data_IF_344797328358
#
_entry.id   IF_344797328358
#
_cell.length_a   1.000
_cell.length_b   1.000
_cell.length_c   1.000
_cell.angle_alpha   90.00
_cell.angle_beta   90.00
_cell.angle_gamma   90.00
#
_symmetry.space_group_name_H-M   'P 1'
#
loop_
_entity.id
_entity.type
_entity.pdbx_description
1 polymer ?
#
# COMPACT_ATOMS: atom_id res chain seq x y z
N UNK A 1 -4.47 56.40 28.91
CA UNK A 1 -5.94 56.72 28.05
C UNK A 1 -5.72 55.16 28.10
N UNK A 2 -7.03 54.61 28.44
CA UNK A 2 -7.24 52.83 28.28
C UNK A 2 -8.11 53.05 27.25
N UNK A 3 -7.80 52.57 25.83
CA UNK A 3 -8.82 52.95 24.55
C UNK A 3 -9.65 51.56 25.11
N UNK A 4 -11.04 51.48 24.68
CA UNK A 4 -11.92 50.20 25.18
C UNK A 4 -12.48 50.10 23.69
N UNK A 5 -12.04 48.81 23.06
CA UNK A 5 -12.54 48.31 21.68
C UNK A 5 -14.27 47.53 21.99
N UNK A 6 -15.37 47.96 21.25
CA UNK A 6 -16.37 47.73 21.18
C UNK A 6 -17.17 47.08 19.78
N UNK A 7 -17.03 46.03 19.88
CA UNK A 7 -17.83 45.40 18.75
C UNK A 7 -19.23 45.37 18.84
N UNK A 8 -19.99 45.65 17.47
CA UNK A 8 -21.62 45.59 17.42
C UNK A 8 -21.75 45.29 15.99
N UNK A 9 -23.19 44.92 15.98
CA UNK A 9 -23.27 44.35 14.89
C UNK A 9 -24.35 45.74 13.77
N UNK A 10 -24.79 46.26 14.35
CA UNK A 10 -25.22 47.37 13.90
C UNK A 10 -25.03 48.60 13.55
N UNK A 11 -23.46 48.95 13.13
CA UNK A 11 -22.72 50.14 13.23
C UNK A 11 -21.61 50.41 12.49
N UNK A 12 -21.39 51.03 11.33
CA UNK A 12 -20.21 51.60 10.29
C UNK A 12 -18.98 51.67 12.03
N UNK A 13 -17.70 51.82 11.08
CA UNK A 13 -16.38 51.40 12.36
C UNK A 13 -16.35 53.25 12.31
N UNK A 14 -16.27 53.48 13.27
CA UNK A 14 -16.56 55.21 14.33
C UNK A 14 -15.46 54.98 15.41
N UNK A 15 -14.96 56.19 15.83
CA UNK A 15 -14.42 56.35 17.30
C UNK A 15 -14.47 57.58 17.60
N UNK A 16 -15.22 57.58 18.95
CA UNK A 16 -15.71 58.59 19.92
C UNK A 16 -15.22 58.46 21.01
N UNK A 17 -14.93 59.72 21.71
CA UNK A 17 -14.28 59.85 23.41
C UNK A 17 -13.91 58.15 24.44
N UNK A 18 -12.56 57.75 23.30
CA UNK A 18 -11.78 56.98 23.74
C UNK A 18 -12.73 55.69 23.58
N UNK A 19 -13.87 55.05 22.92
CA UNK A 19 -14.07 54.28 22.94
C UNK A 19 -14.10 54.25 21.14
N UNK A 20 -13.73 52.49 20.68
CA UNK A 20 -13.27 52.45 19.18
C UNK A 20 -14.49 51.42 18.89
N UNK A 21 -15.41 51.30 17.98
CA UNK A 21 -16.49 50.96 17.18
C UNK A 21 -15.91 49.97 16.67
N UNK A 22 -16.10 48.96 16.25
CA UNK A 22 -15.99 47.85 15.10
C UNK A 22 -16.99 47.46 14.73
N UNK A 23 -17.36 47.02 13.57
CA UNK A 23 -18.58 46.26 13.00
C UNK A 23 -17.73 44.77 13.06
N UNK A 24 -19.39 43.71 13.16
CA UNK A 24 -18.86 42.34 13.52
C UNK A 24 -18.63 41.63 11.91
N UNK A 25 -19.25 42.56 10.84
CA UNK A 25 -19.17 42.50 9.74
C UNK A 25 -17.55 42.29 9.30
N UNK A 26 -16.67 43.42 9.75
CA UNK A 26 -15.40 43.56 9.44
C UNK A 26 -14.50 42.63 10.09
N UNK A 27 -15.06 42.49 11.38
CA UNK A 27 -14.14 41.32 12.22
C UNK A 27 -14.42 40.34 11.70
N UNK A 28 -15.26 39.96 10.95
CA UNK A 28 -15.71 38.17 10.29
C UNK A 28 -15.35 38.48 8.68
N UNK A 29 -15.00 39.63 7.94
CA UNK A 29 -14.18 39.01 6.92
C UNK A 29 -12.70 39.34 7.21
N UNK A 30 -12.17 40.02 7.83
CA UNK A 30 -10.69 39.66 8.26
C UNK A 30 -10.45 38.21 8.83
N UNK A 31 -11.31 37.86 9.65
CA UNK A 31 -11.55 36.29 10.07
C UNK A 31 -11.56 35.22 8.93
N UNK A 32 -11.92 35.51 8.13
CA UNK A 32 -12.26 34.74 6.94
C UNK A 32 -11.27 34.39 6.06
N UNK A 33 -10.62 36.04 6.04
CA UNK A 33 -9.73 36.38 5.22
C UNK A 33 -8.62 35.32 5.59
N UNK A 34 -8.11 35.58 7.18
CA UNK A 34 -7.12 35.20 7.58
C UNK A 34 -7.66 33.50 7.49
N UNK A 35 -8.71 33.00 7.56
CA UNK A 35 -9.51 31.51 7.60
C UNK A 35 -8.30 30.96 6.01
N UNK A 36 -8.78 31.34 5.58
CA UNK A 36 -8.89 31.38 4.08
C UNK A 36 -7.39 30.94 3.24
N UNK A 37 -6.44 31.42 3.78
CA UNK A 37 -5.13 31.82 3.75
C UNK A 37 -4.35 30.46 4.91
N UNK A 38 -5.17 30.33 6.22
CA UNK A 38 -4.42 29.11 6.59
C UNK A 38 -4.48 27.82 6.22
N UNK A 39 -5.58 27.65 5.34
CA UNK A 39 -5.73 26.49 4.92
C UNK A 39 -4.65 26.31 4.08
N UNK A 40 -3.61 26.51 3.93
CA UNK A 40 -2.71 26.70 2.46
C UNK A 40 -1.23 26.28 2.85
N UNK A 41 -0.85 26.80 4.27
CA UNK A 41 0.38 26.30 4.98
C UNK A 41 0.57 26.57 5.66
N UNK A 42 1.96 26.51 6.61
CA UNK A 42 2.64 26.09 7.85
C UNK A 42 3.02 27.23 9.19
N UNK A 43 3.01 27.09 10.37
CA UNK A 43 2.50 27.72 11.84
C UNK A 43 3.71 28.90 11.62
N UNK A 44 4.88 28.99 10.30
CA UNK A 44 6.16 30.11 10.81
C UNK A 44 5.67 31.71 9.91
N UNK A 45 4.68 31.44 9.13
CA UNK A 45 4.39 32.74 8.54
C UNK A 45 3.25 33.17 8.72
N UNK A 46 2.84 33.07 10.28
CA UNK A 46 1.25 33.35 11.09
C UNK A 46 1.33 34.64 11.66
N UNK A 47 2.94 35.04 12.32
CA UNK A 47 3.07 35.80 12.56
C UNK A 47 3.27 37.59 11.65
N UNK A 48 4.04 36.62 10.26
CA UNK A 48 4.41 38.32 9.96
C UNK A 48 3.06 38.53 9.33
N UNK A 49 1.67 37.88 8.66
CA UNK A 49 0.75 37.75 8.63
C UNK A 49 -0.13 38.92 9.91
N UNK A 50 0.15 38.27 10.99
CA UNK A 50 -0.65 39.43 11.60
C UNK A 50 -0.27 40.72 11.99
N UNK A 51 1.06 40.84 11.71
CA UNK A 51 1.61 42.23 11.82
C UNK A 51 1.15 43.15 10.81
N UNK A 52 0.64 42.56 9.57
CA UNK A 52 0.28 43.21 8.38
C UNK A 52 -1.04 43.18 8.11
N UNK A 53 -2.09 42.53 8.87
CA UNK A 53 -3.20 42.82 9.60
C UNK A 53 -3.08 43.83 10.38
N UNK A 54 -2.46 43.46 11.39
CA UNK A 54 -2.18 45.17 12.37
C UNK A 54 -2.07 46.28 11.76
N UNK A 55 -0.79 46.19 10.73
CA UNK A 55 -0.58 47.35 10.13
C UNK A 55 -2.01 47.96 9.24
N UNK A 56 -2.70 47.35 9.08
CA UNK A 56 -3.84 47.78 8.26
C UNK A 56 -4.76 48.67 9.05
N UNK A 57 -5.06 47.71 10.32
CA UNK A 57 -6.73 48.32 10.59
C UNK A 57 -5.99 49.00 12.32
N UNK A 58 -5.19 48.98 13.00
CA UNK A 58 -4.45 49.78 14.04
C UNK A 58 -4.17 51.17 13.66
N UNK A 59 -3.80 51.53 12.24
CA UNK A 59 -3.24 52.88 12.14
C UNK A 59 -5.35 54.00 11.71
N UNK A 60 -6.03 53.44 11.91
CA UNK A 60 -7.19 53.77 11.28
C UNK A 60 -8.23 53.73 12.81
N UNK A 61 -7.28 53.61 13.82
CA UNK A 61 -7.76 53.01 15.30
C UNK A 61 -7.03 54.24 15.94
N UNK A 62 -5.75 54.24 16.10
CA UNK A 62 -4.49 54.88 16.80
C UNK A 62 -3.66 55.89 15.77
N UNK A 63 -4.22 56.79 15.39
CA UNK A 63 -3.43 57.62 14.56
C UNK A 63 -1.83 57.94 14.62
N UNK A 64 -1.31 57.75 16.04
CA UNK A 64 0.23 58.10 16.53
C UNK A 64 1.10 56.53 16.15
N UNK A 65 0.73 55.69 15.97
CA UNK A 65 1.22 54.55 15.72
C UNK A 65 1.95 54.06 14.31
N UNK A 66 3.16 54.34 14.25
CA UNK A 66 4.26 53.95 12.90
C UNK A 66 4.61 53.04 13.40
N UNK A 67 4.33 51.74 12.18
CA UNK A 67 4.73 50.52 12.05
C UNK A 67 6.36 50.57 10.60
N UNK A 68 6.80 50.52 10.96
CA UNK A 68 8.45 50.72 10.08
C UNK A 68 8.43 48.92 10.18
N UNK A 69 7.40 48.59 9.00
CA UNK A 69 7.86 47.15 8.68
C UNK A 69 7.10 46.91 6.94
N UNK A 70 8.35 46.58 6.34
CA UNK A 70 7.90 46.73 4.53
C UNK A 70 6.92 45.54 5.08
N UNK A 71 5.89 45.41 3.65
CA UNK A 71 4.42 44.61 3.48
C UNK A 71 5.86 43.35 2.97
N UNK A 72 5.13 42.14 3.11
CA UNK A 72 6.05 40.70 2.95
C UNK A 72 5.86 40.76 1.95
N UNK A 73 6.50 40.38 0.79
CA UNK A 73 6.85 40.70 -0.36
C UNK A 73 6.47 38.61 -0.53
N UNK A 74 5.23 39.12 -0.69
CA UNK A 74 4.56 37.37 -1.37
C UNK A 74 6.10 36.94 -2.04
N UNK A 75 7.54 36.22 -2.01
CA UNK A 75 7.69 35.92 -2.96
C UNK A 75 6.74 35.04 -3.50
N UNK A 76 6.29 35.86 -4.67
CA UNK A 76 6.02 35.35 -6.15
C UNK A 76 6.62 33.82 -6.32
N UNK A 77 5.72 32.63 -6.13
CA UNK A 77 6.57 31.66 -6.29
C UNK A 77 7.11 31.46 -7.18
N UNK A 78 8.50 32.34 -7.85
CA UNK A 78 9.14 32.60 -8.61
C UNK A 78 10.12 30.85 -8.71
N UNK A 79 9.73 30.18 -9.59
CA UNK A 79 9.91 29.21 -10.76
C UNK A 79 10.66 27.80 -10.70
N UNK A 80 11.82 28.06 -9.74
CA UNK A 80 12.01 26.48 -10.19
C UNK A 80 11.43 25.38 -10.14
N UNK A 81 10.85 25.69 -8.46
CA UNK A 81 9.53 24.71 -8.32
C UNK A 81 8.18 24.22 -8.89
N UNK A 82 7.66 25.22 -9.74
CA UNK A 82 6.88 24.94 -10.42
C UNK A 82 7.49 24.45 -11.93
N UNK A 83 8.41 25.34 -12.69
CA UNK A 83 8.78 24.89 -14.04
C UNK A 83 9.49 23.04 -13.51
N UNK A 84 10.00 23.01 -12.88
CA UNK A 84 10.27 21.69 -12.13
C UNK A 84 9.59 20.37 -12.05
N UNK A 85 8.49 20.70 -11.40
CA UNK A 85 6.93 20.33 -11.64
C UNK A 85 6.35 19.75 -12.67
N UNK A 86 6.43 21.51 -13.79
CA UNK A 86 6.05 21.19 -15.43
C UNK A 86 6.89 19.84 -16.20
N UNK A 87 8.43 20.59 -15.84
CA UNK A 87 9.45 19.59 -16.74
C UNK A 87 9.19 18.08 -16.10
N UNK A 88 9.25 17.54 -15.10
CA UNK A 88 8.76 16.52 -14.71
C UNK A 88 7.50 15.50 -15.32
N UNK A 89 6.25 16.58 -15.13
CA UNK A 89 5.50 15.94 -15.51
C UNK A 89 5.18 15.69 -17.30
N UNK A 90 5.60 16.59 -18.55
CA UNK A 90 6.03 16.67 -19.62
C UNK A 90 6.80 15.56 -19.60
N UNK A 91 8.13 15.18 -18.97
CA UNK A 91 8.80 13.72 -18.99
C UNK A 91 8.06 12.72 -18.85
N UNK A 92 7.47 12.71 -18.44
CA UNK A 92 6.47 11.46 -17.52
C UNK A 92 5.03 11.49 -18.83
N UNK A 93 5.03 12.40 -19.67
CA UNK A 93 3.87 11.97 -20.39
C UNK A 93 4.62 11.92 -21.65
N UNK A 94 5.96 11.95 -22.20
CA UNK A 94 7.01 11.81 -23.23
C UNK A 94 7.03 9.91 -23.16
N UNK A 95 7.47 9.84 -22.00
CA UNK A 95 7.73 8.64 -21.48
C UNK A 95 6.36 7.23 -21.66
N UNK A 96 5.33 8.05 -21.44
CA UNK A 96 3.93 6.70 -21.69
C UNK A 96 3.44 7.41 -23.42
N UNK A 97 3.77 8.05 -23.99
CA UNK A 97 3.82 7.93 -25.39
C UNK A 97 4.96 7.15 -26.14
N UNK A 98 6.41 7.07 -25.68
CA UNK A 98 6.82 5.73 -26.26
C UNK A 98 6.43 4.59 -26.04
N UNK A 99 6.04 4.51 -24.42
CA UNK A 99 5.35 2.85 -24.35
C UNK A 99 4.14 2.55 -25.32
N UNK A 100 3.02 3.72 -25.40
CA UNK A 100 2.07 3.42 -26.48
C UNK A 100 2.31 2.74 -28.06
N UNK A 101 3.33 3.64 -28.05
CA UNK A 101 4.55 3.35 -29.89
C UNK A 101 4.58 1.79 -29.35
N UNK A 102 5.61 1.53 -28.29
CA UNK A 102 6.25 0.14 -28.71
C UNK A 102 4.71 -0.33 -28.25
N UNK A 103 4.20 -0.59 -27.22
CA UNK A 103 2.85 -1.69 -27.26
C UNK A 103 2.11 -1.52 -28.56
N UNK A 104 1.91 -0.58 -29.71
CA UNK A 104 0.89 -0.67 -30.93
C UNK A 104 2.05 -1.29 -32.13
N UNK A 105 3.28 -1.47 -31.84
CA UNK A 105 4.46 -2.01 -32.82
C UNK A 105 4.81 -3.61 -32.20
N UNK A 106 3.74 -4.00 -31.23
CA UNK A 106 4.72 -5.04 -30.51
C UNK A 106 4.35 -6.08 -31.48
N UNK A 107 2.96 -6.35 -32.31
CA UNK A 107 2.88 -7.09 -33.04
C UNK A 107 3.34 -7.51 -34.31
N UNK A 108 3.61 -6.65 -34.82
CA UNK A 108 5.17 -6.32 -36.18
C UNK A 108 6.28 -6.52 -35.60
N UNK A 109 6.82 -6.04 -34.66
CA UNK A 109 8.42 -6.13 -33.99
C UNK A 109 7.81 -7.94 -33.96
N UNK A 110 7.02 -8.72 -33.33
CA UNK A 110 7.10 -10.22 -33.59
C UNK A 110 7.42 -10.72 -34.20
N UNK A 111 7.16 -10.22 -35.39
CA UNK A 111 7.09 -10.68 -36.75
C UNK A 111 8.71 -10.34 -37.47
N UNK A 112 8.98 -8.95 -37.32
CA UNK A 112 10.08 -8.43 -37.70
C UNK A 112 11.65 -8.71 -37.37
N UNK A 113 11.32 -8.75 -36.09
CA UNK A 113 12.60 -8.62 -35.19
C UNK A 113 12.27 -9.62 -33.70
N UNK A 114 11.75 -10.62 -33.81
CA UNK A 114 11.34 -11.67 -32.72
C UNK A 114 12.44 -11.90 -31.74
N UNK A 115 13.34 -11.40 -31.90
CA UNK A 115 14.83 -11.80 -31.00
C UNK A 115 14.92 -10.70 -30.32
N UNK A 116 14.72 -9.70 -31.11
CA UNK A 116 15.13 -7.99 -30.55
C UNK A 116 13.93 -7.91 -29.31
N UNK A 117 12.34 -7.98 -29.83
CA UNK A 117 11.16 -7.83 -28.54
C UNK A 117 11.47 -9.28 -27.66
N UNK A 118 11.73 -10.42 -27.96
CA UNK A 118 12.31 -11.16 -26.82
C UNK A 118 13.37 -11.23 -25.70
N UNK A 119 14.66 -10.22 -26.27
CA UNK A 119 15.62 -9.40 -25.64
C UNK A 119 14.46 -8.41 -24.80
N UNK A 120 13.72 -7.36 -24.99
CA UNK A 120 13.39 -6.19 -24.41
C UNK A 120 12.21 -6.91 -23.49
N UNK A 121 11.31 -8.37 -23.55
CA UNK A 121 10.25 -8.78 -22.88
C UNK A 121 11.28 -9.23 -21.73
N UNK A 122 12.53 -10.00 -21.88
CA UNK A 122 13.54 -10.27 -20.67
C UNK A 122 13.87 -9.20 -20.16
N UNK A 123 14.63 -7.75 -20.65
CA UNK A 123 14.69 -6.70 -20.06
C UNK A 123 13.96 -6.31 -19.15
N UNK A 124 12.20 -5.57 -19.79
CA UNK A 124 11.48 -5.40 -18.74
C UNK A 124 11.03 -6.27 -18.02
N UNK A 125 10.67 -7.79 -17.50
CA UNK A 125 11.28 -8.60 -16.96
C UNK A 125 11.55 -8.24 -15.40
N UNK A 126 12.84 -8.26 -15.90
CA UNK A 126 14.11 -8.26 -15.31
C UNK A 126 14.41 -7.09 -14.21
N UNK A 127 13.69 -5.76 -14.57
CA UNK A 127 13.55 -4.59 -14.48
C UNK A 127 12.51 -4.19 -13.35
N UNK A 128 11.34 -4.94 -13.99
CA UNK A 128 9.81 -4.93 -13.27
C UNK A 128 10.39 -5.90 -11.70
N UNK A 129 10.70 -6.93 -12.37
CA UNK A 129 11.02 -8.09 -10.48
C UNK A 129 12.03 -7.19 -9.65
N UNK A 130 12.69 -6.55 -10.08
CA UNK A 130 14.44 -5.45 -9.36
C UNK A 130 13.14 -4.45 -8.48
N UNK A 131 12.93 -3.70 -9.43
CA UNK A 131 11.86 -2.92 -8.39
C UNK A 131 10.94 -3.34 -7.20
N UNK A 132 10.43 -4.48 -7.88
CA UNK A 132 9.19 -5.02 -6.72
C UNK A 132 9.88 -5.54 -5.81
N UNK A 133 10.84 -5.82 -5.62
CA UNK A 133 12.06 -6.92 -4.55
C UNK A 133 12.26 -5.69 -3.90
N UNK A 134 13.10 -4.36 -4.44
CA UNK A 134 12.69 -3.51 -3.66
C UNK A 134 11.57 -3.01 -2.90
N UNK A 135 10.61 -3.11 -2.76
CA UNK A 135 9.09 -2.61 -2.93
C UNK A 135 8.88 -3.51 -1.86
N UNK A 136 8.93 -4.89 -1.99
CA UNK A 136 8.74 -5.83 -1.01
C UNK A 136 9.25 -5.45 0.19
N UNK A 137 10.92 -5.60 0.10
CA UNK A 137 11.78 -4.87 1.27
C UNK A 137 11.17 -4.08 1.54
N UNK A 138 10.98 -3.04 0.92
CA UNK A 138 10.88 -1.71 1.98
C UNK A 138 8.95 -2.40 2.80
N UNK A 139 8.26 -2.47 2.20
CA UNK A 139 6.70 -3.15 2.98
C UNK A 139 7.52 -4.00 4.09
N UNK A 140 8.27 -5.35 3.81
CA UNK A 140 8.58 -6.01 5.05
C UNK A 140 9.51 -5.08 6.18
N UNK A 141 10.07 -3.49 5.99
CA UNK A 141 10.22 -2.91 6.86
C UNK A 141 9.31 -1.93 7.85
N UNK A 142 7.89 -1.91 7.01
CA UNK A 142 7.11 -1.30 7.65
C UNK A 142 6.19 -2.56 8.36
N UNK A 143 5.36 -1.42 9.38
CA UNK A 143 4.39 -2.39 10.13
C UNK A 143 2.90 -1.96 9.34
N UNK A 144 2.73 -2.54 8.46
CA UNK A 144 1.85 -2.36 7.46
C UNK A 144 0.64 -3.82 8.09
N UNK A 145 -0.65 -3.52 7.74
CA UNK A 145 -1.80 -4.35 8.33
C UNK A 145 -1.88 -5.25 6.98
N UNK A 146 -2.77 -6.50 7.42
CA UNK A 146 -3.23 -7.84 6.63
C UNK A 146 -4.15 -6.91 5.16
N UNK A 147 -4.76 -6.14 5.45
CA UNK A 147 -5.35 -5.80 4.06
C UNK A 147 -4.11 -5.29 3.01
N UNK A 148 -3.14 -4.43 3.63
CA UNK A 148 -1.88 -3.99 3.07
C UNK A 148 -1.63 -4.87 1.96
N UNK A 149 -1.00 -6.04 2.78
CA UNK A 149 -0.54 -6.95 2.13
C UNK A 149 -1.38 -8.00 1.22
N UNK A 150 -2.24 -7.92 1.43
CA UNK A 150 -3.58 -8.43 0.91
C UNK A 150 -3.47 -8.28 -0.47
N UNK A 151 -3.54 -6.41 -1.07
CA UNK A 151 -3.86 -5.65 -1.41
C UNK A 151 -2.09 -5.85 -2.59
N UNK A 152 -1.19 -5.83 -1.93
CA UNK A 152 0.27 -5.88 -2.96
C UNK A 152 -0.14 -7.70 -3.43
N UNK A 153 -0.37 -8.22 -2.92
CA UNK A 153 -0.44 -9.68 -3.47
C UNK A 153 -1.70 -9.84 -4.74
N UNK A 154 -2.64 -8.76 -4.63
CA UNK A 154 -3.88 -8.96 -5.66
C UNK A 154 -3.11 -8.04 -6.77
N UNK A 155 -2.18 -6.98 -6.71
CA UNK A 155 -1.73 -6.60 -7.49
C UNK A 155 -0.55 -7.29 -8.01
N UNK A 156 0.04 -8.10 -7.68
CA UNK A 156 1.21 -9.01 -7.72
C UNK A 156 1.02 -10.74 -7.73
N UNK A 157 -0.09 -10.91 -8.32
CA UNK A 157 -0.69 -12.40 -8.25
C UNK A 157 0.35 -13.45 -8.63
N UNK A 158 1.44 -13.38 -9.85
CA UNK A 158 2.99 -13.69 -9.57
C UNK A 158 3.17 -14.13 -8.65
N UNK A 159 3.50 -13.46 -7.64
CA UNK A 159 4.33 -13.34 -6.54
C UNK A 159 3.59 -14.83 -5.74
N UNK A 160 2.36 -15.19 -5.75
CA UNK A 160 1.64 -16.00 -4.81
C UNK A 160 1.24 -17.58 -6.12
N UNK A 161 1.63 -17.40 -6.86
CA UNK A 161 2.05 -18.47 -8.40
C UNK A 161 3.02 -18.96 -7.78
N UNK A 162 4.39 -18.62 -7.53
CA UNK A 162 5.42 -19.04 -6.84
C UNK A 162 5.63 -20.25 -5.84
N UNK A 163 4.35 -20.19 -5.07
CA UNK A 163 3.71 -21.08 -3.77
C UNK A 163 3.20 -22.29 -4.71
N UNK A 164 2.61 -22.46 -5.76
CA UNK A 164 2.29 -23.17 -6.65
C UNK A 164 2.99 -24.25 -7.09
N UNK A 165 2.74 -25.61 -7.21
CA UNK A 165 3.95 -26.23 -8.08
C UNK A 165 2.85 -26.18 -9.59
N UNK A 166 2.19 -25.87 -9.93
CA UNK A 166 0.83 -25.66 -11.16
C UNK A 166 0.31 -24.20 -11.40
N UNK A 167 0.12 -23.73 -12.76
CA UNK A 167 -0.54 -22.47 -12.73
C UNK A 167 -1.52 -22.23 -12.04
N UNK A 168 -1.88 -20.82 -11.25
CA UNK A 168 -3.15 -20.71 -11.16
C UNK A 168 -3.40 -19.62 -11.27
N UNK A 169 -5.02 -19.20 -11.50
CA UNK A 169 -5.81 -18.39 -11.53
C UNK A 169 -6.35 -17.82 -10.55
N UNK A 170 -6.54 -16.59 -10.32
CA UNK A 170 -7.40 -16.03 -9.35
C UNK A 170 -9.28 -15.87 -9.72
N UNK A 171 -9.68 -16.63 -8.68
CA UNK A 171 -11.36 -16.59 -8.77
C UNK A 171 -11.86 -15.01 -8.28
N UNK A 172 -11.68 -15.48 -6.84
CA UNK A 172 -12.13 -14.12 -6.03
C UNK A 172 -11.51 -13.97 -4.96
N UNK A 173 -11.14 -12.42 -4.78
CA UNK A 173 -10.92 -11.92 -3.16
C UNK A 173 -12.36 -12.08 -2.32
N UNK A 174 -11.36 -12.06 -1.09
CA UNK A 174 -12.69 -12.04 -0.07
C UNK A 174 -13.84 -12.75 -0.16
N UNK A 175 -13.69 -14.18 -0.24
CA UNK A 175 -14.28 -15.37 -0.89
C UNK A 175 -15.28 -15.86 -0.31
N UNK A 176 -16.54 -16.20 -0.13
CA UNK A 176 -17.54 -16.17 1.04
C UNK A 176 -17.59 -18.14 0.87
N UNK A 177 -16.73 -18.16 1.79
CA UNK A 177 -16.75 -20.48 1.97
C UNK A 177 -18.33 -20.66 2.47
N UNK A 178 -18.94 -19.69 3.43
CA UNK A 178 -20.28 -20.16 4.04
C UNK A 178 -20.76 -18.05 3.94
N UNK A 179 -22.05 -18.39 2.81
CA UNK A 179 -22.64 -16.56 3.29
C UNK A 179 -23.48 -16.71 4.41
N UNK A 180 -23.85 -15.58 4.78
CA UNK A 180 -24.47 -15.01 5.84
C UNK A 180 -25.57 -15.46 6.26
N UNK A 181 -25.98 -15.63 7.48
CA UNK A 181 -27.06 -16.14 7.70
C UNK A 181 -28.50 -15.13 7.73
N UNK A 182 -29.92 -15.05 7.43
CA UNK A 182 -30.87 -14.29 7.73
C UNK A 182 -30.65 -12.65 8.66
N UNK A 183 -29.78 -13.33 9.69
CA UNK A 183 -29.75 -12.20 10.70
C UNK A 183 -28.02 -11.09 9.82
N UNK A 184 -27.86 -11.55 9.24
CA UNK A 184 -26.31 -10.48 8.82
C UNK A 184 -25.17 -11.68 9.67
N UNK A 185 -24.98 -12.62 10.37
CA UNK A 185 -23.97 -13.33 10.91
C UNK A 185 -23.77 -14.84 10.33
N UNK A 186 -22.60 -15.27 10.45
CA UNK A 186 -21.82 -16.03 10.61
C UNK A 186 -21.43 -16.18 9.21
N UNK A 187 -21.12 -14.93 8.17
CA UNK A 187 -20.45 -15.69 7.22
C UNK A 187 -19.05 -15.77 7.19
N UNK A 188 -17.96 -16.80 6.66
CA UNK A 188 -17.00 -17.33 6.51
C UNK A 188 -16.17 -16.80 5.34
N UNK A 189 -15.65 -15.76 5.46
CA UNK A 189 -14.92 -14.89 4.33
C UNK A 189 -13.65 -15.30 4.55
N UNK A 190 -12.97 -16.20 3.45
CA UNK A 190 -11.42 -16.05 3.27
C UNK A 190 -10.89 -15.38 2.15
N UNK A 191 -9.73 -15.03 2.28
CA UNK A 191 -8.76 -14.03 2.05
C UNK A 191 -8.69 -13.79 -0.06
N UNK A 192 -8.26 -15.17 -0.58
CA UNK A 192 -8.00 -15.26 -1.83
C UNK A 192 -8.47 -17.20 -2.06
N UNK A 193 -9.53 -17.16 -3.30
CA UNK A 193 -9.76 -18.37 -4.14
C UNK A 193 -8.89 -18.55 -5.73
N UNK A 194 -8.25 -19.37 -5.10
CA UNK A 194 -7.50 -19.66 -6.96
C UNK A 194 -7.96 -20.70 -7.04
N UNK A 195 -7.96 -21.27 -8.56
CA UNK A 195 -8.14 -22.16 -9.40
C UNK A 195 -6.96 -23.10 -9.86
N UNK A 196 -6.62 -24.06 -9.78
CA UNK A 196 -5.20 -25.15 -10.31
C UNK A 196 -5.98 -26.27 -11.19
N UNK A 197 -6.34 -25.73 -12.44
CA UNK A 197 -6.73 -26.27 -13.37
C UNK A 197 -8.41 -26.70 -12.73
N UNK A 198 -8.45 -27.59 -12.46
CA UNK A 198 -10.14 -27.86 -12.05
C UNK A 198 -10.09 -28.08 -10.21
N UNK A 199 -9.29 -28.34 -9.51
CA UNK A 199 -9.13 -27.98 -8.06
C UNK A 199 -9.15 -26.77 -7.46
N UNK A 200 -9.20 -26.60 -6.40
CA UNK A 200 -9.19 -25.52 -5.58
C UNK A 200 -7.91 -24.90 -4.96
N UNK A 201 -7.89 -23.56 -4.09
CA UNK A 201 -6.69 -23.45 -3.54
C UNK A 201 -7.11 -22.16 -2.96
N UNK A 202 -7.18 -22.14 -1.47
CA UNK A 202 -7.66 -21.46 -0.71
C UNK A 202 -5.97 -20.72 -0.43
N UNK A 203 -6.27 -19.40 0.00
CA UNK A 203 -4.74 -18.85 0.46
C UNK A 203 -5.56 -17.45 1.44
N UNK A 204 -4.95 -17.86 2.90
CA UNK A 204 -5.04 -17.04 3.91
C UNK A 204 -3.89 -16.30 4.23
N UNK A 205 -3.81 -14.88 4.25
CA UNK A 205 -2.51 -13.87 4.52
C UNK A 205 -2.75 -13.23 5.67
N UNK A 206 -1.67 -13.45 6.67
CA UNK A 206 -1.12 -13.24 7.77
C UNK A 206 -0.02 -11.80 7.92
N UNK A 207 0.00 -10.91 8.12
CA UNK A 207 0.93 -10.13 8.38
C UNK A 207 2.21 -10.51 8.85
N UNK A 208 3.55 -10.14 7.97
CA UNK A 208 4.71 -11.06 8.31
C UNK A 208 5.47 -10.53 9.94
N UNK A 209 4.82 -9.79 10.78
CA UNK A 209 5.19 -9.49 11.78
C UNK A 209 4.25 -10.44 12.90
N UNK A 210 3.60 -11.81 12.59
CA UNK A 210 2.59 -12.53 12.75
C UNK A 210 3.50 -12.94 13.62
N UNK A 211 3.99 -13.64 15.09
CA UNK A 211 4.27 -14.62 15.29
C UNK A 211 4.34 -15.98 14.98
N UNK A 212 4.69 -16.91 14.89
CA UNK A 212 5.14 -17.98 14.12
C UNK A 212 5.05 -19.19 15.09
N UNK A 213 5.68 -19.15 16.24
CA UNK A 213 6.58 -19.92 17.36
C UNK A 213 5.93 -19.24 18.79
N UNK A 214 5.36 -19.95 19.76
CA UNK A 214 5.62 -19.08 20.88
C UNK A 214 6.78 -18.61 21.48
N UNK A 215 6.67 -17.81 22.24
CA UNK A 215 7.75 -16.96 22.73
C UNK A 215 8.49 -17.42 23.85
N UNK A 216 7.67 -18.33 24.57
CA UNK A 216 8.36 -19.68 25.70
C UNK A 216 8.67 -21.39 24.84
N UNK A 217 9.31 -21.89 25.54
CA UNK A 217 9.31 -23.06 24.95
C UNK A 217 8.28 -23.90 25.80
N UNK A 218 7.70 -25.13 25.61
CA UNK A 218 6.36 -25.66 25.81
C UNK A 218 6.68 -26.35 26.93
N UNK A 219 7.75 -27.10 27.47
CA UNK A 219 8.45 -27.38 28.50
C UNK A 219 9.97 -27.16 28.94
N UNK A 220 10.56 -27.99 27.97
CA UNK A 220 12.62 -27.84 27.64
C UNK A 220 12.77 -26.80 27.40
N UNK A 221 14.32 -26.35 26.92
CA UNK A 221 14.64 -24.89 26.81
C UNK A 221 14.48 -24.99 24.97
N UNK A 222 14.66 -26.26 24.34
CA UNK A 222 14.43 -26.40 22.87
C UNK A 222 13.18 -26.88 22.17
N UNK A 223 12.28 -27.04 22.99
CA UNK A 223 10.75 -27.12 22.00
C UNK A 223 10.01 -25.86 22.47
N UNK A 224 9.92 -25.64 21.05
CA UNK A 224 8.24 -24.34 21.05
C UNK A 224 6.87 -24.63 20.22
N UNK A 225 6.12 -24.28 21.02
CA UNK A 225 4.89 -24.74 20.36
C UNK A 225 4.24 -23.51 19.26
N UNK A 226 3.56 -24.12 18.32
CA UNK A 226 3.03 -23.10 17.50
C UNK A 226 2.45 -22.00 18.27
N UNK A 227 2.37 -20.39 17.47
CA UNK A 227 1.45 -19.54 18.18
C UNK A 227 -0.21 -19.39 17.55
N UNK A 228 -1.04 -19.26 18.66
CA UNK A 228 -1.88 -18.91 17.89
C UNK A 228 -2.67 -18.50 17.08
N UNK A 229 -1.52 -17.40 16.43
CA UNK A 229 -2.20 -16.67 14.93
C UNK A 229 -1.70 -17.45 14.02
N UNK A 230 -0.71 -18.23 14.35
CA UNK A 230 -0.29 -19.47 12.87
C UNK A 230 -1.24 -20.64 13.32
N UNK A 231 -1.63 -21.15 14.26
CA UNK A 231 -2.56 -22.61 14.26
C UNK A 231 -3.91 -21.80 14.25
N UNK A 232 -4.24 -20.75 14.56
CA UNK A 232 -5.51 -19.74 14.33
C UNK A 232 -6.04 -20.24 12.57
N UNK A 233 -4.99 -19.55 11.76
CA UNK A 233 -4.75 -19.66 10.30
C UNK A 233 -4.78 -20.19 9.52
N UNK A 234 -4.25 -21.88 10.47
CA UNK A 234 -4.14 -22.79 9.67
C UNK A 234 -5.33 -23.66 10.28
N UNK A 235 -6.23 -23.53 11.42
CA UNK A 235 -7.51 -24.09 11.14
C UNK A 235 -8.12 -23.23 10.40
N UNK A 236 -8.49 -22.37 9.94
CA UNK A 236 -9.33 -21.13 9.64
C UNK A 236 -9.41 -21.39 7.97
N UNK A 237 -8.11 -22.03 7.18
CA UNK A 237 -8.10 -22.47 5.62
C UNK A 237 -8.59 -23.59 5.92
N UNK A 238 -8.76 -24.58 6.97
CA UNK A 238 -9.17 -25.90 6.63
C UNK A 238 -10.59 -25.95 6.86
N UNK A 239 -11.16 -25.50 8.05
CA UNK A 239 -12.74 -25.23 7.85
C UNK A 239 -13.26 -24.46 6.87
N UNK A 240 -12.81 -23.36 6.34
CA UNK A 240 -13.25 -22.57 5.17
C UNK A 240 -13.23 -23.93 3.85
N UNK A 241 -12.13 -24.81 3.78
CA UNK A 241 -12.28 -25.84 2.35
C UNK A 241 -12.92 -27.01 2.99
N UNK A 242 -13.63 -26.70 4.37
CA UNK A 242 -14.61 -28.16 4.62
C UNK A 242 -15.77 -27.25 4.19
N UNK A 243 -16.48 -26.22 4.53
CA UNK A 243 -17.31 -25.30 4.08
C UNK A 243 -17.52 -25.03 2.42
N UNK A 244 -16.44 -24.82 1.80
CA UNK A 244 -16.54 -24.75 0.81
C UNK A 244 -16.94 -26.76 -0.10
N UNK A 245 -16.55 -27.54 0.36
CA UNK A 245 -17.43 -28.67 -0.07
C UNK A 245 -18.47 -29.01 0.40
N UNK A 246 -19.03 -28.61 1.48
CA UNK A 246 -20.24 -28.78 2.15
C UNK A 246 -21.51 -27.78 1.31
N UNK A 247 -20.88 -26.59 1.10
CA UNK A 247 -21.80 -25.81 0.65
C UNK A 247 -21.82 -25.56 -1.36
N UNK A 248 -20.96 -26.48 -1.76
CA UNK A 248 -21.07 -26.23 -3.06
C UNK A 248 -21.35 -25.91 -3.86
N UNK A 249 -23.29 -26.84 -3.78
CA UNK A 249 -24.74 -26.54 -4.74
C UNK A 249 -24.65 -24.94 -4.83
N UNK A 250 -24.48 -24.32 -4.01
CA UNK A 250 -24.76 -23.20 -3.55
C UNK A 250 -23.47 -21.96 -4.64
N UNK A 251 -22.36 -22.16 -4.56
CA UNK A 251 -21.43 -21.49 -5.57
C UNK A 251 -21.76 -22.17 -6.85
N UNK A 252 -22.58 -23.08 -7.14
CA UNK A 252 -22.25 -23.07 -9.11
C UNK A 252 -23.49 -22.18 -9.13
N UNK A 253 -24.06 -21.26 -8.41
CA UNK A 253 -24.74 -20.46 -9.15
C UNK A 253 -23.60 -19.20 -9.83
N UNK A 254 -22.35 -19.07 -9.41
CA UNK A 254 -21.33 -18.29 -10.24
C UNK A 254 -21.01 -19.03 -11.51
N UNK A 255 -21.07 -19.02 -12.51
CA UNK A 255 -20.47 -19.70 -13.54
C UNK A 255 -19.15 -20.33 -13.50
N UNK A 256 -18.39 -19.21 -12.72
CA UNK A 256 -16.48 -19.31 -12.90
C UNK A 256 -16.34 -20.99 -11.97
N UNK A 257 -17.19 -21.40 -11.11
CA UNK A 257 -17.08 -22.24 -10.57
C UNK A 257 -17.33 -23.68 -10.88
N UNK A 258 -18.23 -23.94 -12.46
CA UNK A 258 -19.29 -24.93 -12.91
C UNK A 258 -18.15 -26.05 -12.89
N UNK A 259 -17.13 -25.79 -13.36
CA UNK A 259 -15.92 -26.34 -14.02
C UNK A 259 -14.91 -26.60 -13.03
N UNK A 260 -14.80 -26.92 -12.09
CA UNK A 260 -14.30 -26.88 -10.93
C UNK A 260 -14.50 -28.10 -10.10
N UNK A 261 -13.92 -28.39 -9.17
CA UNK A 261 -14.35 -29.47 -8.00
C UNK A 261 -13.74 -29.34 -6.24
N UNK A 262 -14.47 -29.35 -5.37
CA UNK A 262 -14.10 -28.43 -4.26
C UNK A 262 -13.46 -29.76 -3.38
N UNK A 263 -13.45 -31.13 -3.89
CA UNK A 263 -13.12 -32.43 -2.81
C UNK A 263 -12.01 -32.43 -2.63
N UNK A 264 -10.75 -31.58 -3.57
CA UNK A 264 -9.36 -31.54 -3.34
C UNK A 264 -9.08 -30.14 -3.83
N UNK A 265 -9.22 -28.83 -2.64
CA UNK A 265 -9.02 -27.77 -2.25
C UNK A 265 -6.97 -27.62 -1.91
N UNK A 266 -6.39 -27.03 -2.33
CA UNK A 266 -5.51 -27.16 -1.47
C UNK A 266 -5.06 -26.07 -0.49
N UNK A 267 -4.74 -26.12 0.66
CA UNK A 267 -4.72 -24.59 2.01
C UNK A 267 -3.40 -23.84 1.78
N UNK A 268 -2.88 -22.75 1.69
CA UNK A 268 -1.91 -22.05 2.03
C UNK A 268 -1.98 -20.94 2.86
N UNK A 269 -1.24 -21.40 3.67
CA UNK A 269 -0.81 -19.82 5.09
C UNK A 269 0.03 -19.05 4.77
N UNK A 270 0.02 -17.87 4.56
CA UNK A 270 1.06 -17.13 4.36
C UNK A 270 1.31 -15.92 6.10
N UNK A 271 2.61 -16.64 6.45
CA UNK A 271 2.08 -15.99 7.74
C UNK A 271 4.05 -15.60 7.75
N UNK A 272 3.91 -14.68 8.47
CA UNK A 272 4.95 -14.56 9.53
C UNK A 272 6.73 -14.84 8.74
N UNK A 273 7.60 -14.13 9.36
CA UNK A 273 9.60 -14.23 8.80
C UNK A 273 9.88 -15.75 9.77
N UNK A 274 10.63 -16.29 8.94
CA UNK A 274 11.37 -17.43 9.55
C UNK A 274 12.04 -16.89 10.96
N UNK A 275 12.12 -17.83 12.39
CA UNK A 275 12.61 -17.57 13.26
C UNK A 275 13.93 -17.34 13.40
N UNK A 276 14.73 -16.62 14.03
CA UNK A 276 16.15 -16.72 13.82
C UNK A 276 16.73 -17.59 15.05
N UNK A 277 16.28 -17.56 16.16
CA UNK A 277 16.27 -18.42 17.00
C UNK A 277 16.69 -19.98 16.84
N UNK A 278 17.30 -20.96 16.71
CA UNK A 278 17.38 -22.29 16.98
C UNK A 278 16.48 -23.46 16.80
N UNK A 279 16.03 -22.96 17.86
CA UNK A 279 14.91 -24.57 18.82
C UNK A 279 13.44 -23.93 18.35
N UNK A 280 13.09 -22.20 17.55
CA UNK A 280 12.34 -22.15 17.45
C UNK A 280 11.84 -22.51 15.72
N UNK A 281 12.99 -22.02 14.92
CA UNK A 281 13.39 -22.46 13.64
C UNK A 281 13.10 -23.62 13.34
N UNK A 282 13.32 -25.02 14.23
CA UNK A 282 13.32 -25.97 14.32
C UNK A 282 12.24 -26.59 14.43
N UNK A 283 11.81 -26.16 15.32
CA UNK A 283 10.25 -26.05 16.18
C UNK A 283 9.33 -25.86 14.64
N UNK A 284 9.31 -24.46 13.99
CA UNK A 284 8.37 -24.35 12.92
C UNK A 284 8.56 -25.53 11.99
N UNK A 285 9.62 -25.39 11.41
CA UNK A 285 10.09 -25.97 10.30
C UNK A 285 9.38 -27.83 10.68
N UNK A 286 9.47 -28.17 11.82
CA UNK A 286 9.10 -29.61 12.21
C UNK A 286 7.27 -29.66 11.87
N UNK A 287 6.90 -28.12 12.45
CA UNK A 287 5.46 -28.23 12.48
C UNK A 287 4.97 -28.08 11.59
N UNK A 288 5.26 -27.11 10.30
CA UNK A 288 4.88 -27.09 9.27
C UNK A 288 4.89 -28.18 8.46
N UNK A 289 6.00 -29.10 8.42
CA UNK A 289 6.13 -30.41 7.47
C UNK A 289 4.92 -31.02 8.06
N UNK A 290 4.40 -31.37 9.35
CA UNK A 290 3.75 -31.99 9.90
C UNK A 290 2.35 -31.80 9.50
N UNK A 291 1.58 -30.29 8.88
CA UNK A 291 0.61 -30.14 8.95
C UNK A 291 0.41 -30.21 7.02
N UNK A 292 0.01 -31.54 7.05
CA UNK A 292 0.01 -32.19 5.39
C UNK A 292 -1.08 -31.72 4.31
N UNK A 293 -2.29 -30.92 4.72
CA UNK A 293 -3.30 -30.36 4.30
C UNK A 293 -2.90 -29.00 3.73
N UNK A 294 -1.96 -28.08 4.32
CA UNK A 294 -1.78 -27.07 4.32
C UNK A 294 -0.45 -26.76 4.43
N UNK A 295 0.07 -25.62 3.96
CA UNK A 295 1.86 -25.35 3.16
C UNK A 295 1.33 -24.00 3.74
N UNK A 296 2.46 -23.28 5.01
CA UNK A 296 3.35 -22.77 5.82
C UNK A 296 3.82 -22.05 4.80
N UNK A 297 4.04 -20.96 4.31
CA UNK A 297 4.95 -20.15 3.83
C UNK A 297 5.24 -18.34 4.51
N UNK A 298 6.60 -18.81 4.63
CA UNK A 298 6.86 -17.18 5.50
C UNK A 298 7.32 -16.09 4.14
N UNK A 299 7.19 -14.53 4.44
CA UNK A 299 7.39 -13.68 3.61
C UNK A 299 8.47 -13.72 3.36
N UNK A 300 9.64 -13.93 4.22
CA UNK A 300 10.92 -14.35 3.67
C UNK A 300 11.56 -15.15 2.63
N UNK A 301 10.64 -16.01 2.67
CA UNK A 301 10.37 -17.39 1.69
C UNK A 301 9.97 -16.69 0.57
N UNK A 302 8.99 -15.84 0.38
CA UNK A 302 8.45 -15.69 -1.07
C UNK A 302 9.35 -14.19 -1.63
N UNK A 303 10.27 -14.02 -1.06
CA UNK A 303 10.75 -12.63 -1.20
C UNK A 303 12.47 -13.38 -1.52
N UNK A 304 12.83 -14.69 -0.62
CA UNK A 304 14.08 -15.40 -1.32
C UNK A 304 13.39 -15.81 -2.60
N UNK A 305 12.37 -16.56 -3.33
CA UNK A 305 11.99 -16.95 -4.37
C UNK A 305 12.32 -16.03 -5.03
N UNK A 306 11.78 -14.57 -5.30
CA UNK A 306 12.06 -13.56 -6.07
C UNK A 306 13.38 -13.15 -6.27
N UNK A 307 13.93 -13.02 -5.18
CA UNK A 307 15.40 -13.04 -5.35
C UNK A 307 16.12 -14.21 -5.90
N UNK A 308 15.96 -15.43 -6.36
CA UNK A 308 16.22 -16.54 -7.02
C UNK A 308 15.72 -16.19 -8.06
N UNK A 309 14.40 -16.23 -8.70
CA UNK A 309 13.97 -15.65 -9.80
C UNK A 309 15.28 -14.54 -10.90
N UNK A 310 14.98 -13.47 -9.86
CA UNK A 310 15.91 -12.74 -10.72
C UNK A 310 16.85 -12.52 -10.73
N UNK A 311 17.81 -14.00 -9.84
CA UNK A 311 18.93 -14.01 -10.63
C UNK A 311 19.36 -14.61 -11.33
N UNK A 312 18.20 -16.04 -11.90
CA UNK A 312 17.91 -16.45 -13.09
C UNK A 312 17.96 -15.91 -14.61
N UNK A 313 16.80 -14.87 -14.30
CA UNK A 313 16.61 -13.66 -15.44
C UNK A 313 18.04 -13.04 -15.53
N UNK A 314 18.83 -12.48 -14.48
CA UNK A 314 20.05 -12.12 -15.36
C UNK A 314 21.07 -12.37 -16.02
N UNK A 315 21.31 -12.07 -17.30
CA UNK A 315 22.37 -12.64 -18.19
C UNK A 315 23.81 -13.17 -17.71
N UNK A 316 23.88 -14.44 -17.75
CA UNK A 316 25.58 -14.50 -17.73
C UNK A 316 26.75 -13.66 -18.29
N UNK A 317 27.20 -13.12 -17.49
CA UNK A 317 28.25 -12.19 -18.39
C UNK A 317 29.03 -12.88 -19.16
N UNK A 318 29.38 -12.42 -20.50
CA UNK A 318 29.84 -13.30 -21.36
C UNK A 318 31.06 -13.92 -20.78
N UNK A 319 31.40 -15.09 -21.13
CA UNK A 319 32.44 -15.67 -20.87
C UNK A 319 33.49 -15.19 -21.65
N UNK A 320 34.48 -14.59 -21.44
CA UNK A 320 35.76 -14.61 -22.33
C UNK A 320 36.12 -16.08 -22.37
N UNK A 321 35.92 -16.48 -23.67
CA UNK A 321 36.10 -17.70 -24.53
C UNK A 321 37.77 -16.98 -24.51
N UNK A 322 38.74 -17.50 -24.11
CA UNK A 322 39.93 -17.50 -24.42
C UNK A 322 39.88 -17.54 -25.98
N UNK A 323 40.91 -17.21 -26.85
CA UNK A 323 40.96 -17.29 -28.48
C UNK A 323 41.76 -18.68 -28.67
N UNK A 324 40.71 -19.48 -28.45
CA UNK A 324 41.42 -20.89 -29.30
C UNK A 324 41.46 -20.67 -30.43
N UNK A 325 41.77 -19.82 -31.12
CA UNK A 325 42.11 -20.06 -32.45
C UNK A 325 43.37 -18.82 -32.81
#
# INVERSE_FOLDING_TARGET
MTTTLVISDDGDTSITDDVVFVSEARVDECRRTCMRITRARKKSETSAQMHWVLSQVFPTLMPNVVFEGSRPVLASDTTPRRVSNQVAQAAVRARRHQLREVKVGAEMLAKEAPRELFELHAEIERVTLAVMIEKFESMLSQNLSEGHWQHFFEANLFILAMVFSRPVALLHTQFHAQGSTINGAGAHIGDLLFSQGRELAIVEIKKPSTPLMQSRPYRNQDVFGPNLQLSGAITQVLYQQGLMRSNWLSHLRDPTMRDLNPDTARCVVIAGTKPTEEGRRRSFEIFRNACKDVEVVTFDELLGKLRMLAQHLTPAAPADLPDIF
#
